data_IF_606145612014
#
_entry.id   IF_606145612014
#
_cell.length_a   1.000
_cell.length_b   1.000
_cell.length_c   1.000
_cell.angle_alpha   90.00
_cell.angle_beta   90.00
_cell.angle_gamma   90.00
#
_symmetry.space_group_name_H-M   'P 1'
#
loop_
_entity.id
_entity.type
_entity.pdbx_description
1 polymer ?
#
# COMPACT_ATOMS: atom_id res chain seq x y z
N UNK A 1 6.98 -12.69 3.48
CA UNK A 1 7.12 -11.50 4.85
C UNK A 1 6.11 -10.45 4.36
N UNK A 2 5.22 -10.25 5.09
CA UNK A 2 4.56 -8.95 5.10
C UNK A 2 5.17 -7.68 5.08
N UNK A 3 4.42 -6.59 4.19
CA UNK A 3 5.32 -5.01 4.28
C UNK A 3 4.24 -4.60 4.12
N UNK A 4 3.54 -3.66 5.54
CA UNK A 4 2.73 -2.73 5.04
C UNK A 4 3.30 -1.34 4.35
N UNK A 5 2.28 -0.63 3.95
CA UNK A 5 2.57 -0.09 2.45
C UNK A 5 1.94 1.11 2.59
N UNK A 6 2.18 2.43 3.46
CA UNK A 6 0.98 3.42 3.02
C UNK A 6 1.02 3.78 1.67
N UNK A 7 -0.02 3.69 0.96
CA UNK A 7 -0.01 4.17 -0.33
C UNK A 7 -0.84 4.97 -0.98
N UNK A 8 -0.84 5.77 0.64
CA UNK A 8 -1.37 7.58 0.09
C UNK A 8 -0.61 8.49 0.45
N UNK A 9 0.96 7.83 0.89
CA UNK A 9 1.80 9.37 1.39
C UNK A 9 2.42 9.15 0.26
N UNK A 10 3.11 10.83 0.27
CA UNK A 10 3.89 11.78 -1.05
C UNK A 10 2.76 12.14 -1.89
N UNK A 11 3.52 13.10 -2.90
CA UNK A 11 2.55 13.84 -3.88
C UNK A 11 2.28 13.20 -4.79
N UNK A 12 2.95 12.27 -5.34
CA UNK A 12 2.31 11.26 -6.74
C UNK A 12 1.88 10.08 -5.66
N UNK A 13 1.38 9.81 -4.46
CA UNK A 13 0.46 8.85 -4.09
C UNK A 13 -0.87 8.61 -4.84
N UNK A 14 -1.22 7.55 -5.24
CA UNK A 14 -1.20 6.17 -4.34
C UNK A 14 -0.08 5.72 -5.91
N UNK A 15 -0.14 5.90 -7.16
CA UNK A 15 0.17 5.10 -8.28
C UNK A 15 1.88 5.21 -7.98
N UNK A 16 2.16 5.81 -7.76
CA UNK A 16 4.43 6.02 -8.08
C UNK A 16 4.85 4.91 -6.37
N UNK A 17 3.78 4.79 -5.60
CA UNK A 17 4.19 3.92 -3.75
C UNK A 17 3.44 2.96 -4.26
N UNK A 18 2.22 2.44 -5.40
CA UNK A 18 1.83 1.11 -5.78
C UNK A 18 2.80 0.64 -6.67
N UNK A 19 3.27 1.44 -7.53
CA UNK A 19 4.16 0.76 -8.61
C UNK A 19 5.66 0.20 -7.98
N UNK A 20 6.01 1.25 -7.07
CA UNK A 20 7.09 0.70 -6.43
C UNK A 20 7.18 -0.51 -5.02
N UNK A 21 5.89 -0.87 -4.86
CA UNK A 21 5.39 -2.06 -4.38
C UNK A 21 5.38 -3.39 -5.36
N UNK A 22 5.08 -3.15 -6.39
CA UNK A 22 5.07 -4.15 -7.54
C UNK A 22 6.37 -4.82 -7.55
N UNK A 23 7.14 -3.58 -8.17
CA UNK A 23 8.75 -3.75 -8.70
C UNK A 23 9.51 -4.33 -7.39
N UNK A 24 9.24 -4.18 -6.00
CA UNK A 24 9.87 -4.62 -4.84
C UNK A 24 9.14 -6.43 -4.68
N UNK A 25 8.34 -6.52 -4.88
CA UNK A 25 7.41 -7.96 -5.11
C UNK A 25 8.21 -8.97 -6.05
N UNK A 26 8.32 -8.25 -7.22
CA UNK A 26 8.87 -8.78 -8.33
C UNK A 26 10.44 -8.96 -8.20
N UNK A 27 11.16 -8.24 -7.15
CA UNK A 27 12.73 -8.46 -6.84
C UNK A 27 12.83 -9.75 -5.75
N UNK A 28 11.93 -9.60 -5.05
CA UNK A 28 11.79 -10.30 -4.20
C UNK A 28 10.69 -11.52 -3.84
N UNK A 29 10.99 -13.24 -4.34
CA UNK A 29 9.43 -13.81 -4.00
C UNK A 29 8.99 -13.77 -2.20
N UNK A 30 9.97 -13.26 -1.62
CA UNK A 30 9.02 -13.79 -0.16
C UNK A 30 8.29 -12.47 0.41
N UNK A 31 8.51 -11.51 -0.25
CA UNK A 31 7.74 -10.24 -0.06
C UNK A 31 6.19 -10.33 -0.36
N UNK A 32 5.42 -10.13 0.75
CA UNK A 32 4.01 -9.41 0.49
C UNK A 32 3.11 -8.30 0.40
N UNK A 33 3.91 -7.02 0.11
CA UNK A 33 3.22 -5.95 0.19
C UNK A 33 1.69 -5.94 0.72
N UNK A 34 1.71 -5.00 1.83
CA UNK A 34 0.31 -4.76 2.15
C UNK A 34 0.01 -3.28 1.92
N UNK A 35 -0.56 -3.04 0.47
CA UNK A 35 -1.08 -1.13 0.25
C UNK A 35 -2.26 -1.11 1.66
N UNK A 36 -2.11 -0.22 1.82
CA UNK A 36 -3.25 0.45 3.17
C UNK A 36 -3.54 2.05 2.28
N UNK A 37 -4.37 2.22 2.56
CA UNK A 37 -5.49 3.40 2.13
C UNK A 37 -6.41 3.31 1.62
N UNK A 38 -6.78 4.63 0.55
CA UNK A 38 -7.89 4.50 -0.18
C UNK A 38 -8.36 3.04 -1.11
N UNK A 39 -8.67 2.48 -1.07
CA UNK A 39 -8.96 0.73 -2.10
C UNK A 39 -9.48 1.16 -3.12
N UNK A 40 -10.19 1.88 -3.41
CA UNK A 40 -11.23 2.08 -4.58
C UNK A 40 -9.60 2.88 -5.46
N UNK A 41 -9.21 3.69 -5.09
CA UNK A 41 -7.68 4.32 -5.85
C UNK A 41 -6.71 3.22 -5.63
N UNK A 42 -6.38 2.59 -4.86
CA UNK A 42 -5.31 1.81 -5.11
C UNK A 42 -5.97 0.32 -6.40
N UNK A 43 -6.71 0.30 -6.09
CA UNK A 43 -7.52 -0.66 -6.93
C UNK A 43 -7.68 -0.23 -8.41
N UNK A 44 -8.01 0.77 -8.66
CA UNK A 44 -7.53 1.36 -10.25
C UNK A 44 -6.13 1.60 -10.48
N UNK A 45 -4.97 2.04 -9.69
CA UNK A 45 -3.99 2.02 -9.87
C UNK A 45 -3.11 0.63 -9.96
N UNK A 46 -3.71 -0.32 -9.28
CA UNK A 46 -3.29 -1.72 -9.90
C UNK A 46 -3.75 -2.59 -11.24
N UNK A 47 -4.90 -2.09 -11.62
CA UNK A 47 -5.26 -2.43 -12.63
C UNK A 47 -4.86 -1.63 -14.31
N UNK A 48 -4.53 -0.40 -13.90
CA UNK A 48 -3.70 0.26 -14.88
C UNK A 48 -2.12 -0.40 -15.08
N UNK A 49 -2.04 -1.01 -13.81
CA UNK A 49 -0.25 -1.33 -13.68
C UNK A 49 -0.02 -2.61 -14.06
N UNK A 50 -1.30 -3.26 -13.64
CA UNK A 50 -1.54 -4.55 -14.60
C UNK A 50 -0.54 -4.64 -16.06
N UNK A 51 -2.21 -3.73 -16.67
CA UNK A 51 -2.13 -3.69 -18.33
C UNK A 51 -0.65 -3.13 -18.95
N UNK A 52 0.19 -2.45 -17.73
CA UNK A 52 1.54 -2.53 -18.23
C UNK A 52 2.53 -3.65 -17.92
N UNK A 53 2.32 -4.23 -17.08
CA UNK A 53 3.26 -5.58 -16.72
C UNK A 53 3.18 -6.37 -17.59
N UNK A 54 1.97 -6.92 -18.15
CA UNK A 54 1.13 -8.16 -18.54
C UNK A 54 0.85 -9.09 -17.82
N UNK A 55 0.25 -10.09 -18.32
CA UNK A 55 -0.31 -11.53 -17.54
C UNK A 55 0.46 -12.27 -16.98
N UNK A 56 1.63 -12.37 -17.48
CA UNK A 56 3.08 -13.16 -16.73
C UNK A 56 3.31 -12.56 -15.30
N UNK A 57 3.60 -11.44 -15.51
CA UNK A 57 3.89 -10.55 -14.17
C UNK A 57 2.70 -10.77 -12.95
N UNK A 58 1.44 -10.60 -13.79
CA UNK A 58 0.57 -10.99 -12.61
C UNK A 58 0.35 -11.62 -12.51
N UNK A 59 0.28 -12.77 -12.74
CA UNK A 59 -0.11 -14.12 -12.38
C UNK A 59 0.75 -14.83 -10.86
N UNK A 60 2.40 -13.77 -11.18
CA UNK A 60 3.38 -14.11 -10.24
C UNK A 60 3.14 -13.41 -9.22
N UNK A 61 2.72 -12.20 -9.52
CA UNK A 61 3.12 -10.67 -8.01
C UNK A 61 1.52 -10.64 -7.47
N UNK A 62 0.38 -11.23 -8.22
CA UNK A 62 -0.73 -10.60 -7.78
C UNK A 62 -1.19 -11.02 -6.31
N UNK A 63 -1.16 -12.53 -6.77
CA UNK A 63 -1.12 -13.54 -5.25
C UNK A 63 -0.88 -13.23 -3.81
N UNK A 64 0.34 -12.16 -4.07
CA UNK A 64 0.78 -11.91 -2.80
C UNK A 64 0.60 -9.97 -2.05
N UNK A 65 0.00 -9.56 -3.45
CA UNK A 65 -0.67 -7.94 -2.94
C UNK A 65 -1.60 -8.31 -2.38
N UNK A 66 -1.73 -7.61 -1.38
CA UNK A 66 -2.77 -7.09 -0.54
C UNK A 66 -3.15 -5.76 -0.63
N UNK A 67 -4.96 -5.58 -0.33
CA UNK A 67 -5.03 -4.15 -0.29
C UNK A 67 -5.82 -3.98 1.03
N UNK A 68 -5.84 -2.88 2.00
CA UNK A 68 -6.37 -2.50 3.19
C UNK A 68 -7.11 -1.31 3.14
N UNK A 69 -8.31 -1.22 3.35
CA UNK A 69 -8.62 0.21 3.23
C UNK A 69 -8.56 1.28 4.50
N UNK A 70 -8.17 1.87 4.45
CA UNK A 70 -7.97 3.12 5.12
C UNK A 70 -8.66 4.52 5.29
N UNK A 71 -9.79 4.62 5.33
CA UNK A 71 -10.62 5.88 5.27
C UNK A 71 -10.13 7.24 5.36
N UNK A 72 -9.29 7.64 6.05
CA UNK A 72 -8.81 8.77 6.38
C UNK A 72 -7.59 9.02 6.10
N UNK A 73 -6.90 9.83 5.10
CA UNK A 73 -5.86 10.12 4.80
C UNK A 73 -5.09 10.89 5.94
N UNK A 74 -3.65 10.75 6.61
CA UNK A 74 -2.91 11.64 7.40
C UNK A 74 -2.53 13.06 6.44
N UNK A 75 -3.24 13.89 7.06
CA UNK A 75 -2.60 15.15 6.58
C UNK A 75 -0.66 15.65 7.16
N UNK A 76 0.25 16.07 6.31
CA UNK A 76 1.15 16.28 6.54
C UNK A 76 1.79 17.44 7.42
N UNK A 77 0.65 18.01 8.49
CA UNK A 77 0.92 18.95 9.50
C UNK A 77 1.10 18.27 10.78
N UNK A 78 0.69 16.71 10.79
CA UNK A 78 0.69 16.30 11.91
C UNK A 78 1.93 15.41 12.25
N UNK A 79 2.58 15.61 13.62
CA UNK A 79 3.54 14.41 13.51
C UNK A 79 2.96 12.93 13.60
N UNK A 80 3.46 12.21 13.56
CA UNK A 80 3.43 10.66 13.37
C UNK A 80 2.04 10.29 14.09
N UNK A 81 2.87 10.51 15.41
CA UNK A 81 2.73 10.09 16.74
C UNK A 81 1.42 10.38 17.26
N UNK A 82 0.77 12.05 17.07
CA UNK A 82 0.26 12.70 17.36
C UNK A 82 -1.41 11.78 15.91
N UNK A 83 -1.16 11.73 15.01
CA UNK A 83 -1.99 11.32 13.83
C UNK A 83 -2.31 9.86 14.26
N UNK A 84 -1.50 9.02 15.26
CA UNK A 84 -1.64 7.48 15.48
C UNK A 84 -2.41 7.59 16.17
N UNK A 85 -2.66 8.76 17.28
CA UNK A 85 -3.52 8.96 18.48
C UNK A 85 -4.81 9.29 18.12
N UNK A 86 -4.83 10.50 17.07
CA UNK A 86 -6.35 10.89 16.71
C UNK A 86 -7.07 9.77 15.60
N UNK A 87 -6.02 9.37 15.01
CA UNK A 87 -6.62 8.63 13.61
C UNK A 87 -6.46 7.55 13.22
N UNK A 88 -6.93 6.82 14.33
CA UNK A 88 -5.96 5.19 14.04
C UNK A 88 -6.53 4.36 12.61
N UNK A 89 -7.46 4.72 12.47
CA UNK A 89 -8.16 4.08 10.72
C UNK A 89 -7.54 4.75 9.78
N UNK A 90 -6.50 6.15 9.93
CA UNK A 90 -5.86 6.49 8.62
C UNK A 90 -4.92 5.61 7.94
N UNK A 91 -4.43 5.44 6.78
CA UNK A 91 -3.40 4.84 6.00
C UNK A 91 -2.31 4.60 7.09
N UNK A 92 -1.41 5.16 7.87
CA UNK A 92 -0.41 5.15 8.91
C UNK A 92 -0.41 4.78 9.83
N UNK A 93 -1.54 4.60 10.56
CA UNK A 93 -2.32 3.79 11.81
C UNK A 93 -2.74 2.80 11.48
N UNK A 94 -2.70 2.27 9.98
CA UNK A 94 -3.46 0.50 9.60
C UNK A 94 -2.24 0.31 9.39
N UNK A 95 -1.29 0.76 8.81
CA UNK A 95 0.14 0.27 8.02
C UNK A 95 0.55 0.11 9.51
N UNK A 96 0.96 0.89 10.13
CA UNK A 96 1.68 0.62 11.65
C UNK A 96 1.24 -0.65 12.61
N UNK A 97 -0.15 -0.88 12.05
CA UNK A 97 -1.02 -1.92 12.77
C UNK A 97 -0.92 -3.05 12.36
N UNK A 98 -0.99 -3.04 11.01
CA UNK A 98 -0.40 -4.31 9.96
C UNK A 98 0.67 -4.93 11.06
N UNK A 99 1.85 -4.04 10.49
CA UNK A 99 3.22 -4.43 10.72
C UNK A 99 3.44 -5.02 12.53
N UNK A 100 2.49 -4.59 13.53
CA UNK A 100 2.66 -4.73 15.03
C UNK A 100 1.77 -6.47 14.99
N UNK A 101 0.64 -6.64 13.78
CA UNK A 101 -0.16 -8.10 13.94
C UNK A 101 0.57 -9.13 13.58
N UNK A 102 2.47 -8.66 13.06
CA UNK A 102 2.70 -10.17 12.29
C UNK A 102 3.37 -11.39 13.24
#
# INVERSE_FOLDING_TARGET
MRVAVDAMGGDAAPREIVAGALLAARERDDLEPVLVGDEAAIRSCLAALWEELGPELRLSIEPRIHVRHAPTVIGMEASPVEALRRAPDSSIGRAVQLVAER
#
